data_IF_074118376520
#
_entry.id   IF_074118376520
#
_cell.length_a   1.000
_cell.length_b   1.000
_cell.length_c   1.000
_cell.angle_alpha   90.00
_cell.angle_beta   90.00
_cell.angle_gamma   90.00
#
_symmetry.space_group_name_H-M   'P 1'
#
loop_
_entity.id
_entity.type
_entity.pdbx_description
1 polymer ?
#
# COMPACT_ATOMS: atom_id res chain seq x y z
N UNK A 1 -13.49 -12.60 -4.40
CA UNK A 1 -13.13 -11.16 -4.42
C UNK A 1 -11.51 -11.41 -4.12
N UNK A 2 -10.53 -10.73 -5.06
CA UNK A 2 -9.40 -10.72 -5.34
C UNK A 2 -9.10 -9.78 -4.07
N UNK A 3 -8.27 -9.75 -3.04
CA UNK A 3 -7.93 -9.16 -2.25
C UNK A 3 -6.92 -8.61 -2.85
N UNK A 4 -5.99 -7.07 -2.88
CA UNK A 4 -4.77 -6.60 -3.99
C UNK A 4 -3.66 -5.92 -2.88
N UNK A 5 -2.08 -6.03 -2.42
CA UNK A 5 -1.94 -5.38 -1.74
C UNK A 5 -0.92 -4.52 -2.07
N UNK A 6 -0.68 -3.37 -1.42
CA UNK A 6 0.63 -2.98 -1.70
C UNK A 6 1.25 -2.91 -0.32
N UNK A 7 2.36 -3.36 -0.68
CA UNK A 7 3.73 -3.06 0.18
C UNK A 7 4.34 -1.33 0.76
N UNK A 8 4.42 -1.18 1.62
CA UNK A 8 5.00 0.23 1.73
C UNK A 8 6.63 -0.02 1.79
N UNK A 9 7.30 0.85 0.73
CA UNK A 9 8.65 1.18 0.04
C UNK A 9 9.57 0.96 1.92
N UNK A 10 9.16 1.14 2.97
CA UNK A 10 10.35 0.75 3.89
C UNK A 10 9.74 -1.07 4.95
N UNK A 11 8.89 -1.67 3.95
CA UNK A 11 9.09 -3.33 4.43
C UNK A 11 10.11 -3.74 3.65
N UNK A 12 10.21 -4.76 4.11
CA UNK A 12 11.38 -5.67 3.47
C UNK A 12 11.00 -6.48 2.18
N UNK A 13 11.66 -6.27 1.11
CA UNK A 13 11.40 -6.81 -0.01
C UNK A 13 10.99 -8.41 -0.46
N UNK A 14 11.42 -9.48 1.50
CA UNK A 14 11.66 -10.46 1.68
C UNK A 14 10.01 -11.10 2.03
N UNK A 15 9.25 -10.01 2.48
CA UNK A 15 8.01 -10.49 2.95
C UNK A 15 7.37 -10.54 1.73
N UNK A 16 7.38 -9.97 0.53
CA UNK A 16 6.50 -9.92 -0.74
C UNK A 16 7.31 -11.70 -1.26
N UNK A 17 8.51 -11.82 -1.47
CA UNK A 17 8.41 -13.40 -1.46
C UNK A 17 8.22 -13.89 -0.96
N UNK A 18 8.37 -14.38 0.41
CA UNK A 18 7.60 -14.99 1.45
C UNK A 18 6.07 -15.14 1.15
N UNK A 19 5.49 -14.56 1.19
CA UNK A 19 4.04 -14.46 0.97
C UNK A 19 3.89 -15.11 -0.71
N UNK A 20 4.73 -14.60 -1.07
CA UNK A 20 4.24 -15.57 -2.91
C UNK A 20 4.44 -17.14 -2.80
N UNK A 21 5.70 -17.12 -1.78
CA UNK A 21 6.14 -18.80 -1.35
C UNK A 21 5.11 -19.34 -0.98
N UNK A 22 4.30 -18.95 -0.13
CA UNK A 22 2.98 -19.44 0.45
C UNK A 22 2.05 -19.94 -0.14
N UNK A 23 1.73 -18.39 -1.16
CA UNK A 23 0.45 -18.52 -1.53
C UNK A 23 0.84 -17.76 -3.45
N UNK A 24 1.23 -18.16 -4.40
CA UNK A 24 1.63 -18.00 -5.28
C UNK A 24 0.23 -16.33 -6.18
N UNK A 25 -0.79 -17.33 -5.96
CA UNK A 25 -1.93 -16.36 -6.70
C UNK A 25 -2.19 -15.14 -5.98
N UNK A 26 -1.40 -14.82 -4.77
CA UNK A 26 -1.69 -13.26 -3.90
C UNK A 26 -1.24 -12.53 -5.23
N UNK A 27 -2.22 -10.89 -5.33
CA UNK A 27 -2.23 -9.75 -5.43
C UNK A 27 -1.75 -9.12 -4.82
N UNK A 28 0.10 -8.98 -5.05
CA UNK A 28 0.48 -8.09 -4.01
C UNK A 28 1.95 -6.97 -4.83
N UNK A 29 1.73 -5.34 -4.89
CA UNK A 29 3.32 -4.91 -5.64
C UNK A 29 3.73 -4.19 -4.04
N UNK A 30 4.32 -3.92 -4.30
CA UNK A 30 6.02 -3.18 -3.20
C UNK A 30 5.96 -1.59 -3.96
N UNK A 31 5.70 -0.85 -3.27
CA UNK A 31 6.20 1.19 -3.73
C UNK A 31 7.61 0.64 -4.23
N UNK A 32 8.05 1.18 -5.43
CA UNK A 32 9.26 1.53 -5.86
C UNK A 32 9.32 0.03 -7.47
N UNK A 33 8.28 -1.21 -7.41
CA UNK A 33 7.97 -1.37 -8.50
C UNK A 33 7.19 -1.14 -9.66
N UNK A 34 7.64 -1.48 -10.96
CA UNK A 34 6.97 -1.31 -11.90
C UNK A 34 5.52 -0.94 -11.98
N UNK A 35 4.48 -1.38 -11.85
CA UNK A 35 3.05 -0.87 -11.70
C UNK A 35 2.85 -0.52 -10.37
N UNK A 36 3.70 0.00 -9.74
CA UNK A 36 3.70 0.44 -8.10
C UNK A 36 3.96 2.02 -8.30
N UNK A 37 3.47 2.91 -7.16
CA UNK A 37 3.87 3.81 -7.26
C UNK A 37 5.68 3.89 -7.05
N UNK A 38 6.37 5.11 -7.49
CA UNK A 38 7.42 4.91 -7.51
C UNK A 38 8.18 5.14 -5.90
N UNK A 39 9.70 4.03 -5.69
CA UNK A 39 10.38 5.00 -4.25
C UNK A 39 10.42 6.60 -4.07
N UNK A 40 10.52 6.85 -2.81
CA UNK A 40 10.08 8.13 -2.48
C UNK A 40 8.67 8.98 -2.45
N UNK A 41 8.05 8.48 -3.35
CA UNK A 41 6.18 8.74 -3.36
C UNK A 41 5.90 8.99 -1.19
N UNK A 42 5.04 10.22 -1.84
CA UNK A 42 4.48 10.76 -0.54
C UNK A 42 3.24 10.05 0.01
N UNK A 43 3.53 9.75 1.46
CA UNK A 43 2.11 9.03 2.41
C UNK A 43 0.68 9.52 1.78
N UNK A 44 0.48 10.82 1.44
CA UNK A 44 -0.77 11.19 0.43
C UNK A 44 -0.96 10.47 -0.57
N UNK A 45 -0.10 10.36 -1.56
CA UNK A 45 -0.30 10.05 -2.71
C UNK A 45 -0.36 8.55 -2.82
N UNK A 46 0.24 7.51 -1.90
CA UNK A 46 0.10 6.29 -1.83
C UNK A 46 -1.22 5.92 -1.36
N UNK A 47 -1.92 7.16 -0.48
CA UNK A 47 -3.35 6.79 0.12
C UNK A 47 -4.36 7.42 -1.40
N UNK A 48 -3.90 8.47 -2.25
CA UNK A 48 -4.81 8.17 -3.21
C UNK A 48 -4.97 6.95 -4.34
N UNK A 49 -3.54 6.45 -4.50
CA UNK A 49 -3.12 4.83 -5.59
C UNK A 49 -4.06 4.22 -4.85
N UNK A 50 -4.40 4.07 -3.64
CA UNK A 50 -4.27 2.29 -2.95
C UNK A 50 -6.11 2.64 -3.28
N UNK A 51 -6.51 3.74 -2.73
CA UNK A 51 -8.08 3.87 -3.07
C UNK A 51 -8.64 4.32 -4.66
N UNK A 52 -7.61 4.45 -5.32
CA UNK A 52 -7.42 4.02 -6.91
C UNK A 52 -7.65 2.82 -7.80
N UNK A 53 -6.76 2.05 -7.40
CA UNK A 53 -6.65 0.80 -7.46
C UNK A 53 -7.19 -0.26 -6.69
N UNK A 54 -7.56 0.32 -5.94
CA UNK A 54 -8.54 -0.86 -4.55
C UNK A 54 -7.25 -1.95 -3.96
N UNK A 55 -6.43 -1.32 -3.86
CA UNK A 55 -5.50 -1.92 -2.95
C UNK A 55 -5.71 -1.51 -1.46
N UNK A 56 -4.74 -2.48 -0.72
CA UNK A 56 -5.02 -2.41 0.72
C UNK A 56 -3.38 -2.17 0.64
N UNK A 57 -3.25 -1.07 1.43
CA UNK A 57 -1.44 -0.54 1.97
C UNK A 57 -0.90 -1.31 3.66
N UNK A 58 -0.31 -1.67 3.15
CA UNK A 58 0.45 -2.50 4.51
C UNK A 58 1.74 -1.89 4.49
N UNK A 59 1.52 -1.31 6.03
CA UNK A 59 2.92 -0.49 6.19
C UNK A 59 2.93 -0.31 7.58
N UNK A 60 3.98 -0.19 8.10
CA UNK A 60 4.74 -0.55 9.57
C UNK A 60 5.04 1.15 10.16
N UNK A 61 4.51 2.05 9.34
CA UNK A 61 4.55 3.64 10.04
C UNK A 61 3.38 3.97 10.58
N UNK A 62 3.22 4.03 11.76
CA UNK A 62 2.76 4.14 12.74
C UNK A 62 2.65 5.67 13.41
N UNK A 63 3.22 6.33 13.00
CA UNK A 63 3.91 7.61 13.40
C UNK A 63 3.04 8.74 12.21
N UNK A 64 3.37 8.64 11.05
CA UNK A 64 2.92 9.43 10.10
C UNK A 64 1.57 9.44 9.86
N UNK A 65 1.58 7.95 9.30
CA UNK A 65 0.25 7.47 8.55
C UNK A 65 -0.91 7.95 9.36
N UNK A 66 -1.51 7.97 10.16
CA UNK A 66 -2.68 7.99 11.28
C UNK A 66 -2.93 9.59 11.02
N UNK A 67 -2.31 10.40 10.67
CA UNK A 67 -2.51 11.63 10.50
C UNK A 67 -3.03 12.30 8.89
N UNK A 68 -2.13 10.99 7.79
CA UNK A 68 -2.35 11.24 6.47
C UNK A 68 -3.43 10.67 6.66
N UNK A 69 -3.93 9.76 6.98
CA UNK A 69 -5.55 8.64 7.15
C UNK A 69 -6.28 9.75 7.18
N UNK A 70 -6.06 10.31 8.62
CA UNK A 70 -7.27 11.55 9.06
C UNK A 70 -7.60 12.75 8.19
N UNK A 71 -6.40 13.51 7.50
CA UNK A 71 -6.41 14.31 6.37
C UNK A 71 -6.74 13.72 5.02
N UNK A 72 -7.25 11.96 4.82
CA UNK A 72 -7.40 11.91 3.36
C UNK A 72 -8.83 11.37 3.27
N UNK A 73 -9.52 10.90 4.81
CA UNK A 73 -11.00 10.91 4.97
C UNK A 73 -11.93 12.51 4.96
N UNK A 74 -11.25 13.60 5.73
CA UNK A 74 -11.60 14.61 5.70
C UNK A 74 -11.43 15.20 4.37
N UNK A 75 -11.12 15.03 3.39
CA UNK A 75 -11.20 15.36 2.07
C UNK A 75 -11.96 14.69 1.48
N UNK A 76 -13.00 13.37 2.32
CA UNK A 76 -13.53 13.06 1.12
C UNK A 76 -12.88 11.69 0.49
N UNK A 77 -11.95 11.12 0.63
CA UNK A 77 -10.70 10.19 0.07
C UNK A 77 -11.07 8.90 0.92
N UNK A 78 -11.28 7.71 0.65
CA UNK A 78 -11.60 6.28 1.03
C UNK A 78 -10.68 5.66 1.05
N UNK A 79 -10.42 4.33 1.62
CA UNK A 79 -9.66 3.05 1.55
C UNK A 79 -10.21 1.61 1.81
N UNK A 80 -9.74 0.54 1.49
CA UNK A 80 -10.13 -0.48 1.32
C UNK A 80 -9.72 -1.70 2.32
N UNK A 81 -9.59 -0.72 3.65
CA UNK A 81 -8.96 -1.38 4.57
C UNK A 81 -8.29 -0.67 5.50
#
# INVERSE_FOLDING_TARGET
MRIRFLLDENLSPDLKISLLRLNPNLDILRVGEPDAPPLGTLDPQILDYVASFQRLLVTNNRRSMPRHLKNHWDKGGHIWG
#
